data_IF_297251069688
#
_entry.id   IF_297251069688
#
_cell.length_a   1.000
_cell.length_b   1.000
_cell.length_c   1.000
_cell.angle_alpha   90.00
_cell.angle_beta   90.00
_cell.angle_gamma   90.00
#
_symmetry.space_group_name_H-M   'P 1'
#
loop_
_entity.id
_entity.type
_entity.pdbx_description
1 polymer ?
#
# COMPACT_ATOMS: atom_id res chain seq x y z
N UNK A 1 -7.91 15.04 -13.23
CA UNK A 1 -8.81 13.77 -12.74
C UNK A 1 -8.59 12.46 -13.34
N UNK A 2 -8.14 12.79 -14.75
CA UNK A 2 -8.36 11.17 -15.64
C UNK A 2 -7.06 10.37 -14.82
N UNK A 3 -5.88 11.14 -15.07
CA UNK A 3 -4.39 10.50 -14.94
C UNK A 3 -4.39 10.08 -13.27
N UNK A 4 -4.86 10.65 -12.33
CA UNK A 4 -4.85 10.13 -11.13
C UNK A 4 -5.83 9.03 -10.71
N UNK A 5 -6.80 8.61 -11.77
CA UNK A 5 -7.56 7.67 -11.69
C UNK A 5 -6.67 6.31 -12.39
N UNK A 6 -5.98 7.05 -13.33
CA UNK A 6 -5.05 5.91 -13.90
C UNK A 6 -3.86 5.45 -13.06
N UNK A 7 -3.22 6.16 -12.75
CA UNK A 7 -2.92 6.20 -11.87
C UNK A 7 -2.84 4.91 -10.38
N UNK A 8 -3.72 5.04 -10.01
CA UNK A 8 -4.56 4.28 -8.76
C UNK A 8 -4.28 2.89 -9.17
N UNK A 9 -4.50 3.01 -10.41
CA UNK A 9 -4.57 1.42 -11.47
C UNK A 9 -3.49 0.99 -11.89
N UNK A 10 -2.35 1.58 -11.41
CA UNK A 10 -0.98 0.97 -12.24
C UNK A 10 -0.80 0.09 -11.10
N UNK A 11 -0.18 -1.16 -11.61
CA UNK A 11 0.47 -1.93 -10.72
C UNK A 11 1.73 -1.51 -10.45
N UNK A 12 2.17 -2.15 -8.85
CA UNK A 12 3.50 -1.61 -8.36
C UNK A 12 4.38 -3.05 -7.90
N UNK A 13 4.97 -3.32 -7.74
CA UNK A 13 5.68 -4.56 -6.73
C UNK A 13 5.74 -4.11 -5.15
N UNK A 14 4.71 -4.78 -4.68
CA UNK A 14 4.23 -4.24 -2.99
C UNK A 14 5.23 -5.53 -2.15
N UNK A 15 6.55 -5.12 -1.79
CA UNK A 15 7.33 -5.71 -0.71
C UNK A 15 6.42 -7.02 0.40
N UNK A 16 5.62 -6.24 1.00
CA UNK A 16 5.05 -6.86 2.20
C UNK A 16 4.08 -8.90 2.13
N UNK A 17 3.30 -8.13 0.88
CA UNK A 17 2.91 -8.97 0.13
C UNK A 17 3.67 -9.85 -1.05
N UNK A 18 5.08 -9.68 -1.71
CA UNK A 18 5.58 -10.27 -2.24
C UNK A 18 4.82 -10.77 -3.83
N UNK A 19 3.78 -9.58 -4.60
CA UNK A 19 3.39 -9.43 -5.11
C UNK A 19 3.38 -7.99 -5.90
N UNK A 20 2.72 -7.90 -7.18
CA UNK A 20 2.26 -6.97 -8.16
C UNK A 20 0.78 -6.24 -7.15
N UNK A 21 0.30 -5.05 -6.79
CA UNK A 21 -1.06 -4.63 -6.53
C UNK A 21 -1.09 -3.54 -7.12
N UNK A 22 -1.83 -2.65 -7.30
CA UNK A 22 -2.52 -1.56 -7.40
C UNK A 22 -2.05 -0.25 -6.50
N UNK A 23 -1.82 0.78 -7.01
CA UNK A 23 -1.41 2.07 -6.10
C UNK A 23 -2.79 2.43 -5.18
N UNK A 24 -3.44 2.10 -5.59
CA UNK A 24 -5.13 1.54 -4.59
C UNK A 24 -5.15 1.21 -3.77
N UNK A 25 -4.55 -0.10 -3.93
CA UNK A 25 -4.57 -1.44 -2.38
C UNK A 25 -3.43 -1.15 -2.19
N UNK A 26 -2.43 -0.51 -2.38
CA UNK A 26 -0.78 0.06 -1.66
C UNK A 26 -1.70 0.67 -0.37
N UNK A 27 -2.45 1.82 -0.73
CA UNK A 27 -3.01 2.87 0.45
C UNK A 27 -4.13 2.01 1.04
N UNK A 28 -4.47 1.14 0.70
CA UNK A 28 -6.13 0.45 1.40
C UNK A 28 -5.09 -0.60 2.70
N UNK A 29 -3.68 -1.25 1.76
CA UNK A 29 -2.94 -1.86 3.22
C UNK A 29 -2.38 -1.18 4.17
N UNK A 30 -1.84 0.06 3.69
CA UNK A 30 -0.65 0.68 4.39
C UNK A 30 -1.77 1.05 5.48
N UNK A 31 -2.75 1.72 5.37
CA UNK A 31 -4.11 1.97 6.43
C UNK A 31 -4.36 0.66 6.90
N UNK A 32 -4.07 -0.44 6.86
CA UNK A 32 -4.51 -1.66 7.87
C UNK A 32 -3.54 -1.80 8.65
N UNK A 33 -2.12 -2.00 7.82
CA UNK A 33 -1.00 -1.62 7.97
C UNK A 33 -1.02 -0.86 9.72
N UNK A 34 -0.94 0.20 9.48
CA UNK A 34 -1.36 0.70 10.38
C UNK A 34 -2.15 0.33 11.37
N UNK A 35 -3.57 0.48 10.96
CA UNK A 35 -4.48 0.47 12.20
C UNK A 35 -4.01 -0.72 13.32
N UNK A 36 -3.50 -1.61 12.95
CA UNK A 36 -2.79 -3.22 13.27
C UNK A 36 -1.20 -2.60 14.07
N UNK A 37 -0.54 -1.79 13.56
CA UNK A 37 0.18 -0.98 14.56
C UNK A 37 0.01 -0.40 15.83
N UNK A 38 -1.25 0.75 15.14
CA UNK A 38 -1.86 1.10 16.71
C UNK A 38 -2.34 0.46 17.54
N UNK A 39 -2.79 -0.96 17.40
CA UNK A 39 -2.99 -1.98 18.25
C UNK A 39 -1.91 -3.13 19.07
N UNK A 40 -0.38 -2.42 18.51
CA UNK A 40 0.50 -3.35 18.80
C UNK A 40 1.14 -4.89 18.40
N UNK A 41 -0.33 -4.65 17.38
CA UNK A 41 -0.49 -6.35 16.62
C UNK A 41 0.38 -6.32 15.34
N UNK A 42 1.56 -5.53 14.98
CA UNK A 42 2.68 -5.32 14.01
C UNK A 42 3.67 -4.16 13.67
N UNK A 43 4.51 -4.55 13.45
CA UNK A 43 5.18 -3.13 13.49
C UNK A 43 5.32 -2.84 11.88
N UNK A 44 5.07 -1.49 12.04
CA UNK A 44 4.69 -0.58 10.61
C UNK A 44 5.68 -0.18 9.81
N UNK A 45 6.11 -0.78 8.49
CA UNK A 45 6.95 -0.29 7.83
C UNK A 45 6.53 0.90 6.69
N UNK A 46 6.71 1.96 6.34
CA UNK A 46 6.10 2.83 5.54
C UNK A 46 6.73 2.46 4.01
N UNK A 47 5.57 2.06 2.88
CA UNK A 47 5.94 1.56 1.74
C UNK A 47 6.74 3.13 0.89
N UNK A 48 8.13 2.88 0.57
CA UNK A 48 8.76 3.74 -0.31
C UNK A 48 9.15 2.91 -1.62
N UNK A 49 8.43 3.28 -2.21
CA UNK A 49 8.23 3.02 -4.20
C UNK A 49 10.21 3.33 -4.36
N UNK A 50 10.67 2.26 -4.98
CA UNK A 50 11.85 2.44 -5.85
C UNK A 50 11.93 2.99 -7.21
#
# INVERSE_FOLDING_TARGET
>A
ILVYEQTLRQRVLYPPLGTQITWRQVVLEQARRLARHIKAEEIYEPFVPR
#
